data_IF_597593951185
#
_entry.id   IF_597593951185
#
_cell.length_a   1.000
_cell.length_b   1.000
_cell.length_c   1.000
_cell.angle_alpha   90.00
_cell.angle_beta   90.00
_cell.angle_gamma   90.00
#
_symmetry.space_group_name_H-M   'P 1'
#
loop_
_entity.id
_entity.type
_entity.pdbx_description
1 polymer ?
#
# COMPACT_ATOMS: atom_id res chain seq x y z
N UNK A 1 -6.41 -29.05 4.37
CA UNK A 1 -7.75 -28.08 4.82
C UNK A 1 -8.75 -29.14 4.76
N UNK A 2 -9.27 -29.06 6.18
CA UNK A 2 -10.51 -30.00 6.36
C UNK A 2 -11.76 -29.54 5.85
N UNK A 3 -12.59 -30.20 5.38
CA UNK A 3 -13.88 -29.71 5.14
C UNK A 3 -14.72 -29.17 6.66
N UNK A 4 -15.93 -28.36 6.18
CA UNK A 4 -16.98 -27.92 7.76
C UNK A 4 -17.03 -29.27 8.24
N UNK A 5 -17.42 -30.22 7.51
CA UNK A 5 -17.78 -31.60 8.26
C UNK A 5 -17.53 -32.83 9.03
N UNK A 6 -15.63 -32.64 8.23
CA UNK A 6 -14.82 -33.04 8.73
C UNK A 6 -14.86 -33.21 10.37
N UNK A 7 -14.24 -31.09 9.76
CA UNK A 7 -13.98 -30.81 11.80
C UNK A 7 -14.82 -30.67 12.73
N UNK A 8 -16.41 -30.95 12.26
CA UNK A 8 -17.44 -31.51 13.41
C UNK A 8 -17.26 -32.47 13.74
N UNK A 9 -17.17 -33.68 13.43
CA UNK A 9 -16.62 -35.07 13.53
C UNK A 9 -15.55 -35.08 14.56
N UNK A 10 -14.42 -34.03 14.65
CA UNK A 10 -13.09 -34.07 15.41
C UNK A 10 -13.17 -33.97 16.77
N UNK A 11 -12.42 -35.16 17.43
CA UNK A 11 -12.59 -34.27 19.01
C UNK A 11 -11.38 -33.26 19.24
N UNK A 12 -11.78 -32.52 20.15
CA UNK A 12 -10.97 -30.86 20.56
C UNK A 12 -10.05 -31.46 20.73
N UNK A 13 -9.24 -32.34 20.91
CA UNK A 13 -7.63 -33.11 21.10
C UNK A 13 -7.13 -33.12 19.55
N UNK A 14 -8.21 -33.97 18.18
CA UNK A 14 -7.84 -34.28 17.14
C UNK A 14 -7.79 -32.64 16.91
N UNK A 15 -9.05 -31.87 16.71
CA UNK A 15 -8.49 -30.67 16.18
C UNK A 15 -7.40 -29.96 16.60
N UNK A 16 -7.06 -29.66 18.03
CA UNK A 16 -5.71 -28.93 17.95
C UNK A 16 -4.32 -29.52 17.74
N UNK A 17 -4.29 -30.59 17.36
CA UNK A 17 -2.95 -31.51 17.02
C UNK A 17 -3.41 -30.71 15.41
N UNK A 18 -4.33 -31.02 14.99
CA UNK A 18 -4.26 -30.52 13.05
C UNK A 18 -3.92 -29.23 12.90
N UNK A 19 -4.66 -28.06 13.85
CA UNK A 19 -4.61 -26.92 14.02
C UNK A 19 -2.70 -26.64 14.09
N UNK A 20 -2.21 -27.14 14.97
CA UNK A 20 -0.53 -26.83 15.34
C UNK A 20 -0.09 -27.21 14.45
N UNK A 21 -0.12 -28.53 13.31
CA UNK A 21 0.15 -28.83 12.41
C UNK A 21 0.01 -28.25 11.03
N UNK A 22 -1.00 -27.48 10.52
CA UNK A 22 -1.65 -26.79 9.84
C UNK A 22 -0.52 -25.34 9.63
N UNK A 23 -0.44 -25.22 10.99
CA UNK A 23 0.37 -23.17 11.61
C UNK A 23 1.62 -23.77 11.06
N UNK A 24 2.24 -24.92 11.51
CA UNK A 24 3.20 -25.35 11.31
C UNK A 24 4.46 -25.62 9.95
N UNK A 25 3.15 -26.00 9.18
CA UNK A 25 3.28 -26.27 7.51
C UNK A 25 3.17 -24.69 6.98
N UNK A 26 2.52 -24.00 7.40
CA UNK A 26 1.81 -22.53 7.03
C UNK A 26 3.10 -21.54 7.52
N UNK A 27 3.98 -21.79 8.89
CA UNK A 27 5.03 -21.44 9.02
C UNK A 27 6.29 -21.28 7.79
N UNK A 28 6.71 -23.05 7.44
CA UNK A 28 7.60 -23.11 6.80
C UNK A 28 7.17 -22.84 5.25
N UNK A 29 6.31 -22.74 4.73
CA UNK A 29 5.92 -21.89 4.01
C UNK A 29 5.97 -21.02 3.24
N UNK A 30 5.74 -19.77 4.62
CA UNK A 30 6.01 -18.44 4.79
C UNK A 30 7.32 -18.05 5.05
N UNK A 31 8.33 -18.41 5.46
CA UNK A 31 9.60 -18.64 5.67
C UNK A 31 10.95 -18.78 4.41
N UNK A 32 10.27 -20.27 3.68
CA UNK A 32 10.71 -20.26 2.16
C UNK A 32 10.24 -19.48 1.13
N UNK A 33 8.92 -18.88 1.32
CA UNK A 33 8.61 -17.35 0.18
C UNK A 33 9.28 -16.11 0.52
N UNK A 34 9.88 -16.12 1.57
CA UNK A 34 10.37 -14.66 2.48
C UNK A 34 11.76 -14.57 2.23
N UNK A 35 12.74 -16.08 2.11
CA UNK A 35 13.90 -16.29 1.64
C UNK A 35 14.02 -16.07 0.12
N UNK A 36 12.75 -16.26 -0.64
CA UNK A 36 12.54 -16.31 -2.16
C UNK A 36 12.67 -14.76 -2.34
N UNK A 37 12.01 -13.90 -1.88
CA UNK A 37 11.52 -12.52 -2.06
C UNK A 37 12.90 -11.28 -1.60
N UNK A 38 13.18 -11.76 -0.55
CA UNK A 38 14.88 -11.21 -0.49
C UNK A 38 15.85 -11.21 -1.72
N UNK A 39 15.90 -12.47 -2.25
CA UNK A 39 17.06 -12.59 -2.91
C UNK A 39 16.57 -12.25 -4.46
N UNK A 40 16.02 -11.30 -4.76
CA UNK A 40 16.72 -10.70 -6.11
C UNK A 40 15.87 -9.33 -5.85
N UNK A 41 17.15 -8.42 -5.44
CA UNK A 41 17.17 -6.83 -5.82
C UNK A 41 16.96 -6.93 -7.16
N UNK A 42 16.34 -6.87 -8.27
CA UNK A 42 16.38 -6.62 -9.57
C UNK A 42 16.96 -5.20 -9.28
N UNK A 43 18.22 -5.67 -9.40
CA UNK A 43 19.22 -3.93 -10.11
C UNK A 43 18.50 -4.18 -11.23
N UNK A 44 17.79 -2.96 -11.34
CA UNK A 44 17.14 -2.43 -12.62
C UNK A 44 18.56 -1.90 -13.02
N UNK A 45 19.37 -2.19 -13.26
CA UNK A 45 20.10 -1.11 -13.85
C UNK A 45 19.88 -0.29 -14.71
N UNK A 46 19.25 1.10 -14.26
CA UNK A 46 18.48 2.03 -15.33
C UNK A 46 20.00 2.00 -15.99
N UNK A 47 19.66 1.53 -17.12
CA UNK A 47 20.88 2.11 -18.48
C UNK A 47 20.84 3.68 -18.43
N UNK A 48 21.34 4.46 -17.59
CA UNK A 48 21.41 6.08 -17.69
C UNK A 48 22.13 6.40 -18.79
N UNK A 49 21.16 7.01 -19.45
CA UNK A 49 21.20 7.50 -21.02
C UNK A 49 22.46 8.51 -20.90
N UNK A 50 23.27 8.49 -21.67
CA UNK A 50 24.40 9.40 -21.64
C UNK A 50 24.13 11.21 -21.58
N UNK A 51 22.39 11.07 -21.65
CA UNK A 51 22.02 12.21 -21.74
C UNK A 51 21.66 13.38 -20.39
N UNK A 52 21.46 12.09 -19.58
CA UNK A 52 20.98 12.17 -18.21
C UNK A 52 21.51 12.68 -17.25
N UNK A 53 23.51 12.59 -17.47
CA UNK A 53 24.75 13.49 -17.43
C UNK A 53 24.54 15.39 -17.76
N UNK A 54 24.00 14.91 -18.91
CA UNK A 54 24.07 16.76 -19.13
C UNK A 54 22.48 17.65 -18.88
N UNK A 55 21.59 16.63 -18.46
CA UNK A 55 20.35 17.22 -17.88
C UNK A 55 20.49 17.71 -16.00
N UNK A 56 20.14 18.98 -15.69
CA UNK A 56 19.99 18.87 -14.10
C UNK A 56 19.51 18.41 -13.70
N UNK A 57 20.01 17.39 -12.97
CA UNK A 57 19.31 16.26 -11.89
C UNK A 57 18.32 17.11 -11.16
N UNK A 58 17.26 16.94 -11.37
CA UNK A 58 16.41 17.72 -10.70
C UNK A 58 16.41 17.38 -9.10
N UNK A 59 16.62 17.79 -8.19
CA UNK A 59 17.09 17.70 -6.80
C UNK A 59 15.39 17.69 -5.85
N UNK A 60 14.86 17.75 -6.51
CA UNK A 60 13.41 17.35 -5.89
C UNK A 60 13.33 16.27 -5.80
N UNK A 61 12.48 16.02 -4.43
CA UNK A 61 12.33 14.59 -3.83
C UNK A 61 11.13 14.30 -4.19
N UNK A 62 10.81 13.01 -4.68
CA UNK A 62 9.91 12.37 -4.67
C UNK A 62 8.40 12.34 -3.66
N UNK A 63 7.80 12.66 -4.07
CA UNK A 63 6.20 12.94 -3.04
C UNK A 63 5.40 12.05 -2.89
N UNK A 64 5.08 11.84 -2.15
CA UNK A 64 4.32 10.74 -1.85
C UNK A 64 2.79 11.56 -0.67
N UNK A 65 1.59 11.13 -1.52
CA UNK A 65 0.47 11.59 -0.24
C UNK A 65 -0.36 10.18 0.36
N UNK A 66 -0.05 10.70 1.39
CA UNK A 66 -1.67 10.04 2.30
C UNK A 66 -2.87 10.33 2.15
N UNK A 67 -3.89 9.94 2.13
CA UNK A 67 -5.26 10.25 2.21
C UNK A 67 -5.73 9.34 3.30
N UNK A 68 -6.24 9.83 4.73
CA UNK A 68 -6.82 9.34 5.97
C UNK A 68 -8.36 9.60 6.14
N UNK A 69 -9.10 8.65 6.12
CA UNK A 69 -10.79 9.47 6.24
C UNK A 69 -11.00 9.27 7.76
N UNK A 70 -9.80 9.73 8.78
CA UNK A 70 -9.70 9.76 10.12
C UNK A 70 -8.46 10.34 10.14
N UNK A 71 -7.85 10.94 11.35
CA UNK A 71 -6.87 11.11 12.24
C UNK A 71 -6.07 9.70 12.43
N UNK A 72 -4.95 8.94 12.30
CA UNK A 72 -4.72 8.15 13.12
C UNK A 72 -4.28 7.64 14.10
N UNK A 73 -4.97 8.40 15.12
CA UNK A 73 -4.94 7.58 16.55
C UNK A 73 -6.47 7.17 16.78
N UNK A 74 -6.98 7.43 15.66
CA UNK A 74 -8.52 7.18 15.98
C UNK A 74 -8.91 5.07 15.37
N UNK A 75 -7.73 4.96 14.95
CA UNK A 75 -8.23 3.83 13.87
C UNK A 75 -6.71 3.04 13.85
N UNK A 76 -6.40 1.70 14.20
CA UNK A 76 -5.53 0.64 14.50
C UNK A 76 -4.64 0.56 12.79
N UNK A 77 -5.87 0.32 11.95
CA UNK A 77 -5.98 0.58 10.47
C UNK A 77 -4.82 1.62 9.59
N UNK A 78 -5.23 2.78 9.86
CA UNK A 78 -4.78 3.98 9.81
C UNK A 78 -3.33 4.54 10.62
N UNK A 79 -3.59 3.95 11.45
CA UNK A 79 -1.66 4.08 12.13
C UNK A 79 -1.15 3.16 11.60
N UNK A 80 -1.81 1.86 11.48
CA UNK A 80 -0.58 0.82 10.23
C UNK A 80 -0.11 1.65 9.12
N UNK A 81 -0.78 2.43 8.13
CA UNK A 81 -0.51 3.38 7.22
C UNK A 81 0.57 4.25 7.15
N UNK A 82 0.38 5.36 8.22
CA UNK A 82 1.26 5.84 9.55
C UNK A 82 2.47 5.54 9.58
N UNK A 83 2.62 4.60 10.24
CA UNK A 83 3.51 3.61 10.57
C UNK A 83 4.64 3.40 9.23
N UNK A 84 4.12 3.40 8.19
CA UNK A 84 4.53 2.60 7.04
C UNK A 84 5.29 4.62 6.75
N UNK A 85 4.19 5.52 6.49
CA UNK A 85 4.70 6.72 5.96
C UNK A 85 6.09 7.18 7.06
N UNK A 86 5.72 7.51 8.15
CA UNK A 86 7.07 7.28 8.81
C UNK A 86 8.14 7.32 8.56
N UNK A 87 8.20 5.34 8.32
CA UNK A 87 9.41 4.92 7.75
C UNK A 87 9.99 4.81 6.79
N UNK A 88 9.05 5.82 5.61
CA UNK A 88 9.56 6.22 4.54
C UNK A 88 10.50 7.53 4.53
N UNK A 89 9.82 8.29 5.46
CA UNK A 89 10.77 9.38 5.80
C UNK A 89 12.19 9.25 6.65
N UNK A 90 11.89 8.58 7.40
CA UNK A 90 13.06 7.67 8.26
C UNK A 90 14.10 7.05 7.20
N UNK A 91 13.98 6.19 6.28
CA UNK A 91 14.52 5.69 6.08
C UNK A 91 15.08 5.97 4.24
N UNK A 92 14.56 7.02 3.71
CA UNK A 92 14.61 7.59 2.29
C UNK A 92 14.43 9.41 2.81
N UNK A 93 15.04 9.95 3.86
CA UNK A 93 14.55 11.35 4.12
C UNK A 93 15.23 12.22 2.79
N UNK A 94 16.24 11.89 2.06
CA UNK A 94 17.02 12.59 1.30
C UNK A 94 16.15 12.52 -0.46
N UNK A 95 15.70 11.66 -0.14
CA UNK A 95 14.70 11.13 -1.98
C UNK A 95 13.19 11.29 -1.60
N UNK A 96 12.49 10.97 -0.33
CA UNK A 96 11.22 10.98 0.14
C UNK A 96 10.89 12.33 0.50
N UNK A 97 9.56 12.98 0.52
CA UNK A 97 8.74 13.72 1.26
C UNK A 97 7.01 13.00 1.22
N UNK A 98 6.83 13.30 2.29
CA UNK A 98 5.18 12.81 2.52
C UNK A 98 4.29 13.75 2.67
N UNK A 99 3.17 14.03 2.73
CA UNK A 99 2.16 14.68 2.82
C UNK A 99 0.70 13.69 3.16
N UNK A 100 0.49 14.49 4.36
CA UNK A 100 -0.53 13.64 5.54
C UNK A 100 -1.77 14.66 5.03
N UNK A 101 -3.18 14.38 4.54
CA UNK A 101 -4.10 14.43 5.07
C UNK A 101 -5.11 13.73 6.19
N UNK A 102 -5.83 14.54 6.88
CA UNK A 102 -6.58 13.72 7.23
C UNK A 102 -8.10 13.85 7.39
N UNK A 103 -9.13 13.45 8.01
CA UNK A 103 -10.28 13.70 7.23
C UNK A 103 -11.45 13.88 6.04
N UNK A 104 -10.21 13.11 5.19
CA UNK A 104 -10.83 12.86 3.81
C UNK A 104 -12.12 11.52 3.97
N UNK A 105 -12.83 12.57 2.68
CA UNK A 105 -14.10 11.24 2.74
C UNK A 105 -14.95 12.04 1.06
N UNK A 106 -15.69 11.18 0.78
CA UNK A 106 -16.35 11.14 -0.66
C UNK A 106 -16.72 12.64 -0.93
N UNK A 107 -17.21 12.99 -0.03
CA UNK A 107 -17.31 14.83 -0.58
C UNK A 107 -16.21 15.60 -0.67
N UNK A 108 -15.13 15.71 0.06
CA UNK A 108 -13.90 16.35 -0.17
C UNK A 108 -12.92 15.89 -1.11
N UNK A 109 -12.66 14.47 -1.22
CA UNK A 109 -11.76 13.96 -1.90
C UNK A 109 -10.73 14.62 -2.86
N UNK A 110 -11.92 14.84 -3.92
CA UNK A 110 -11.83 14.95 -5.13
C UNK A 110 -10.88 16.80 -5.01
N UNK A 111 -11.42 17.65 -4.20
CA UNK A 111 -10.99 18.75 -3.68
C UNK A 111 -9.22 18.83 -3.17
N UNK A 112 -9.19 17.59 -2.18
CA UNK A 112 -7.54 17.19 -1.69
C UNK A 112 -7.21 16.59 -2.33
N UNK A 113 -7.07 15.89 -3.35
CA UNK A 113 -6.67 15.17 -4.42
C UNK A 113 -5.58 16.52 -5.31
N UNK A 114 -6.69 17.12 -5.90
CA UNK A 114 -6.39 18.39 -6.48
C UNK A 114 -5.34 19.40 -5.93
N UNK A 115 -5.54 19.40 -4.68
CA UNK A 115 -4.62 19.97 -3.51
C UNK A 115 -3.26 19.67 -3.38
N UNK A 116 -3.36 18.33 -3.28
CA UNK A 116 -2.03 17.13 -2.83
C UNK A 116 -1.33 17.44 -4.14
N UNK A 117 -1.67 17.20 -5.60
CA UNK A 117 -1.30 17.57 -6.85
C UNK A 117 -0.62 18.57 -7.43
N UNK A 118 -1.38 20.04 -6.78
CA UNK A 118 -0.52 21.48 -6.96
C UNK A 118 0.43 21.15 -6.03
N UNK A 119 0.88 20.74 -4.60
CA UNK A 119 1.71 19.85 -3.78
C UNK A 119 2.50 19.86 -4.41
N UNK A 120 2.59 18.92 -5.59
CA UNK A 120 3.40 18.07 -6.03
C UNK A 120 3.85 17.05 -6.25
N UNK A 121 2.54 16.12 -5.57
CA UNK A 121 2.51 14.63 -5.22
C UNK A 121 2.38 13.82 -6.52
N UNK A 122 3.68 13.33 -6.66
CA UNK A 122 4.03 11.95 -7.62
C UNK A 122 2.96 10.65 -7.60
N UNK A 123 3.02 10.32 -6.19
CA UNK A 123 2.02 9.11 -5.82
C UNK A 123 0.86 9.01 -4.28
N UNK A 124 -0.24 9.21 -4.68
CA UNK A 124 -1.52 9.36 -3.81
C UNK A 124 -1.92 7.84 -3.66
N UNK A 125 -1.74 8.20 -1.63
CA UNK A 125 -2.68 6.81 -1.39
C UNK A 125 -3.73 7.13 -0.57
N UNK A 126 -4.91 6.51 -1.64
CA UNK A 126 -6.21 6.58 -0.48
C UNK A 126 -6.56 5.52 0.39
N UNK A 127 -5.92 5.76 1.78
CA UNK A 127 -6.13 4.41 2.71
C UNK A 127 -7.76 3.69 3.24
N UNK A 128 -8.81 4.62 2.15
CA UNK A 128 -9.80 4.29 2.63
C UNK A 128 -10.68 3.94 1.29
N UNK A 129 -11.33 2.62 1.08
CA UNK A 129 -12.12 2.39 -0.24
C UNK A 129 -13.11 3.26 -1.02
N UNK A 130 -13.79 3.73 -0.04
CA UNK A 130 -14.82 5.05 -0.42
C UNK A 130 -14.42 5.56 -1.40
N UNK A 131 -13.03 6.23 -0.89
CA UNK A 131 -12.55 7.70 -2.09
C UNK A 131 -12.72 6.80 -3.45
N UNK A 132 -12.63 6.06 -3.55
CA UNK A 132 -11.98 5.50 -4.95
C UNK A 132 -12.94 5.98 -6.04
N UNK A 133 -14.41 6.06 -5.96
CA UNK A 133 -15.27 6.30 -7.21
C UNK A 133 -15.25 8.00 -7.60
N UNK A 134 -15.46 8.83 -6.26
CA UNK A 134 -15.03 10.22 -6.65
C UNK A 134 -13.52 10.23 -7.31
N UNK A 135 -12.26 9.71 -6.85
CA UNK A 135 -10.68 10.07 -7.25
C UNK A 135 -11.00 9.68 -8.84
N UNK A 136 -11.96 8.84 -9.17
CA UNK A 136 -11.76 8.61 -10.79
C UNK A 136 -11.60 9.57 -11.74
N UNK A 137 -12.57 10.77 -11.64
CA UNK A 137 -12.76 11.82 -12.18
C UNK A 137 -11.34 12.65 -12.49
N UNK A 138 -10.65 12.64 -11.11
CA UNK A 138 -9.28 13.47 -10.90
C UNK A 138 -8.14 12.38 -11.78
N UNK A 139 -8.45 11.07 -11.06
CA UNK A 139 -6.99 10.19 -11.67
C UNK A 139 -7.45 10.16 -13.89
N UNK A 140 -8.21 10.65 -14.36
CA UNK A 140 -8.54 10.07 -15.62
C UNK A 140 -7.87 11.77 -16.22
N UNK A 141 -7.97 13.01 -15.46
CA UNK A 141 -7.35 14.41 -15.51
C UNK A 141 -6.25 14.68 -15.38
N UNK A 142 -5.35 13.54 -14.31
CA UNK A 142 -3.93 13.32 -13.98
C UNK A 142 -3.91 12.22 -14.13
N UNK A 143 -3.07 11.85 -15.71
CA UNK A 143 -2.64 10.36 -15.57
C UNK A 143 -1.35 10.14 -15.36
N UNK A 144 -0.40 11.19 -15.27
CA UNK A 144 0.69 10.83 -15.07
C UNK A 144 0.83 10.99 -13.28
N UNK A 145 0.08 11.17 -12.42
CA UNK A 145 0.04 10.91 -11.04
C UNK A 145 -0.30 9.57 -10.74
N UNK A 146 0.50 8.60 -9.83
CA UNK A 146 -0.12 7.52 -9.16
C UNK A 146 -1.30 7.17 -7.91
N UNK A 147 -2.47 6.71 -8.61
CA UNK A 147 -3.23 6.69 -7.06
C UNK A 147 -3.66 5.74 -7.25
N UNK A 148 -3.19 5.42 -5.60
CA UNK A 148 -3.67 3.49 -5.24
C UNK A 148 -4.48 4.19 -4.15
N UNK A 149 -5.75 3.07 -4.46
CA UNK A 149 -6.43 3.30 -3.47
C UNK A 149 -6.56 1.46 -2.73
N UNK A 150 -6.44 1.20 -1.03
CA UNK A 150 -6.45 0.26 -0.18
C UNK A 150 -7.84 -0.12 -0.35
N UNK A 151 -7.66 -1.69 -0.28
CA UNK A 151 -9.04 -2.44 0.19
C UNK A 151 -9.56 -2.72 -0.95
N UNK A 152 -10.05 -2.40 -2.08
CA UNK A 152 -10.91 -2.87 -3.49
C UNK A 152 -10.27 -3.28 -4.04
N UNK A 153 -11.35 -4.43 -4.69
CA UNK A 153 -10.53 -5.61 -5.63
C UNK A 153 -11.57 -4.78 -6.90
N UNK A 154 -11.27 -3.84 -7.45
CA UNK A 154 -12.47 -3.40 -8.70
C UNK A 154 -11.07 -2.68 -9.57
N UNK A 155 -10.72 -4.01 -10.30
CA UNK A 155 -9.44 -3.48 -11.40
C UNK A 155 -9.93 -1.81 -12.23
N UNK A 156 -9.45 -0.74 -12.36
CA UNK A 156 -9.20 0.66 -12.81
C UNK A 156 -7.98 0.88 -13.60
N UNK A 157 -8.34 1.56 -14.79
CA UNK A 157 -7.28 1.89 -15.46
C UNK A 157 -6.10 2.98 -15.13
N UNK A 158 -6.93 3.99 -14.13
CA UNK A 158 -6.04 5.05 -14.08
C UNK A 158 -6.21 5.04 -12.43
N UNK A 159 -6.46 4.09 -11.41
CA UNK A 159 -6.45 4.14 -10.04
C UNK A 159 -6.22 2.64 -9.87
N UNK A 160 -4.88 2.48 -8.80
CA UNK A 160 -4.56 1.02 -8.53
C UNK A 160 -4.75 0.63 -7.26
N UNK A 161 -5.28 -0.66 -7.12
CA UNK A 161 -5.60 -1.09 -5.57
C UNK A 161 -4.06 -1.98 -5.18
N UNK A 162 -4.02 -1.63 -3.57
CA UNK A 162 -3.42 -2.45 -3.32
C UNK A 162 -4.09 -3.11 -1.45
N UNK A 163 -3.79 -4.10 -1.18
CA UNK A 163 -3.80 -4.97 0.07
C UNK A 163 -3.11 -4.90 1.23
N UNK A 164 -3.51 -4.77 2.19
CA UNK A 164 -2.82 -5.40 3.41
C UNK A 164 -2.48 -6.95 3.51
N UNK A 165 -2.01 -7.27 3.97
CA UNK A 165 -2.06 -9.25 4.28
C UNK A 165 -2.40 -9.06 6.15
N UNK A 166 -3.49 -9.20 6.04
CA UNK A 166 -4.48 -9.16 6.90
C UNK A 166 -4.31 -10.17 8.00
N UNK A 167 -3.63 -11.25 7.88
CA UNK A 167 -3.02 -12.60 8.14
C UNK A 167 -1.57 -13.00 8.77
N UNK A 168 -0.53 -12.14 8.59
CA UNK A 168 0.55 -12.50 9.03
C UNK A 168 0.81 -11.74 10.41
#
# INVERSE_FOLDING_TARGET
IYGYKETLAMSDAELNTNIVKCWNEFVVLTEKQSVGLVMNPTTVQEKKSLFSYLLPTSNRKFTAAFLYPKSPETSDWIYAHELGRNYLEETFPDQIKTICVNDVNEDNVEQVLNDVIRKGADIIFEVAPQMMKPSLKVAVDHPDIKILNCSLNTPHKYIRTYYARMYE
#
